data_IF_972697085816
#
_entry.id   IF_972697085816
#
_cell.length_a   1.000
_cell.length_b   1.000
_cell.length_c   1.000
_cell.angle_alpha   90.00
_cell.angle_beta   90.00
_cell.angle_gamma   90.00
#
_symmetry.space_group_name_H-M   'P 1'
#
loop_
_entity.id
_entity.type
_entity.pdbx_description
1 polymer ?
#
# COMPACT_ATOMS: atom_id res chain seq x y z
N UNK A 1 17.76 -15.40 -8.13
CA UNK A 1 16.43 -16.06 -6.69
C UNK A 1 15.89 -14.84 -5.47
N UNK A 2 16.99 -14.56 -4.64
CA UNK A 2 17.20 -13.94 -3.57
C UNK A 2 16.52 -12.34 -4.79
N UNK A 3 16.80 -12.00 -5.96
CA UNK A 3 16.29 -10.66 -5.99
C UNK A 3 14.51 -10.53 -6.89
N UNK A 4 14.06 -11.85 -6.82
CA UNK A 4 13.34 -12.18 -7.01
C UNK A 4 12.21 -12.64 -5.84
N UNK A 5 12.83 -12.58 -4.75
CA UNK A 5 12.10 -12.46 -3.57
C UNK A 5 11.75 -11.14 -3.33
N UNK A 6 12.27 -10.13 -3.55
CA UNK A 6 12.52 -8.96 -3.23
C UNK A 6 11.39 -7.99 -4.09
N UNK A 7 11.44 -8.27 -5.39
CA UNK A 7 10.80 -8.31 -6.51
C UNK A 7 9.40 -8.54 -5.90
N UNK A 8 9.04 -10.01 -5.31
CA UNK A 8 7.74 -10.28 -4.43
C UNK A 8 7.31 -9.67 -3.32
N UNK A 9 8.35 -8.71 -2.35
CA UNK A 9 8.18 -8.18 -1.84
C UNK A 9 7.46 -7.13 -1.89
N UNK A 10 7.72 -6.52 -3.51
CA UNK A 10 7.46 -4.92 -3.49
C UNK A 10 6.02 -5.11 -4.28
N UNK A 11 5.71 -6.28 -4.37
CA UNK A 11 4.06 -6.85 -5.10
C UNK A 11 3.44 -6.83 -4.46
N UNK A 12 3.97 -7.71 -2.53
CA UNK A 12 2.97 -7.69 -1.67
C UNK A 12 2.21 -6.40 -0.91
N UNK A 13 3.49 -5.53 -1.05
CA UNK A 13 3.41 -4.03 -0.35
C UNK A 13 2.23 -3.49 -1.37
N UNK A 14 2.73 -3.09 -2.80
CA UNK A 14 1.59 -2.97 -3.38
C UNK A 14 0.25 -2.94 -3.28
N UNK A 15 -0.12 -4.15 -3.61
CA UNK A 15 -1.35 -5.45 -3.33
C UNK A 15 -1.89 -4.84 -2.21
N UNK A 16 -1.14 -5.11 -1.03
CA UNK A 16 -1.79 -4.79 0.48
C UNK A 16 -2.39 -3.43 0.14
N UNK A 17 -1.49 -1.78 -0.49
CA UNK A 17 -2.33 -0.56 -0.34
C UNK A 17 -2.80 -0.76 -1.17
N UNK A 18 -3.25 -1.54 -2.35
CA UNK A 18 -4.37 -1.39 -3.88
C UNK A 18 -5.53 -1.78 -2.63
N UNK A 19 -5.69 -2.92 -2.16
CA UNK A 19 -6.84 -3.28 -1.37
C UNK A 19 -7.23 -2.26 -0.51
N UNK A 20 -6.53 -1.52 0.16
CA UNK A 20 -6.85 -0.73 0.76
C UNK A 20 -7.72 0.98 0.54
N UNK A 21 -6.60 1.16 -1.05
CA UNK A 21 -7.15 2.08 -2.00
C UNK A 21 -8.39 2.11 -2.16
N UNK A 22 -8.83 0.60 -2.61
CA UNK A 22 -9.70 0.37 -3.48
C UNK A 22 -10.80 0.32 -2.36
N UNK A 23 -10.62 0.79 -1.01
CA UNK A 23 -11.80 0.39 -0.11
C UNK A 23 -12.22 2.32 0.08
N UNK A 24 -10.92 2.92 0.61
CA UNK A 24 -11.08 4.37 0.73
C UNK A 24 -11.95 5.63 -0.35
N UNK A 25 -10.95 4.61 -1.70
CA UNK A 25 -11.87 5.31 -2.70
C UNK A 25 -13.27 4.81 -3.48
N UNK A 26 -14.16 3.96 -2.78
CA UNK A 26 -14.93 3.59 -3.18
C UNK A 26 -15.65 2.32 -4.36
N UNK A 27 -13.67 2.11 -4.61
CA UNK A 27 -13.29 1.36 -6.00
C UNK A 27 -14.62 0.68 -6.58
N UNK A 28 -14.82 -0.09 -8.31
CA UNK A 28 -15.32 -1.23 -8.26
C UNK A 28 -14.74 -2.44 -9.04
N UNK A 29 -13.46 -1.71 -9.62
CA UNK A 29 -12.66 -2.42 -10.75
C UNK A 29 -11.62 -2.34 -10.05
N UNK A 30 -10.61 -3.53 -10.06
CA UNK A 30 -9.29 -3.90 -9.90
C UNK A 30 -8.58 -4.81 -11.03
N UNK A 31 -7.41 -4.56 -11.84
CA UNK A 31 -6.85 -5.74 -12.66
C UNK A 31 -8.17 -6.61 -13.28
N UNK A 32 -9.53 -5.71 -14.68
CA UNK A 32 -10.39 -6.05 -14.61
C UNK A 32 -11.07 -7.16 -13.89
N UNK A 33 -11.23 -7.25 -12.97
CA UNK A 33 -12.08 -8.01 -12.28
C UNK A 33 -12.55 -6.86 -11.05
N UNK A 34 -13.75 -7.07 -9.98
CA UNK A 34 -14.25 -6.21 -9.11
C UNK A 34 -13.20 -6.34 -8.00
N UNK A 35 -12.75 -5.26 -7.10
CA UNK A 35 -12.31 -5.26 -6.17
C UNK A 35 -12.49 -6.47 -4.81
N UNK A 36 -11.30 -6.08 -4.53
CA UNK A 36 -11.44 -8.02 -3.26
C UNK A 36 -12.24 -7.12 -2.41
N UNK A 37 -12.39 -6.03 -2.02
CA UNK A 37 -13.87 -5.61 -0.62
C UNK A 37 -15.23 -6.12 -1.80
N UNK A 38 -15.35 -5.63 -2.75
CA UNK A 38 -16.56 -5.76 -3.87
C UNK A 38 -17.20 -7.70 -3.72
N UNK A 39 -16.43 -8.39 -3.25
CA UNK A 39 -16.87 -9.69 -3.10
C UNK A 39 -17.90 -10.36 -2.38
N UNK A 40 -19.23 -10.87 -2.65
CA UNK A 40 -20.11 -10.70 -1.80
C UNK A 40 -19.32 -11.47 -0.43
N UNK A 41 -18.88 -12.71 -0.30
CA UNK A 41 -17.83 -13.35 1.37
C UNK A 41 -16.94 -12.18 1.56
N UNK A 42 -16.10 -11.46 1.67
CA UNK A 42 -15.07 -10.46 1.75
C UNK A 42 -15.85 -9.14 2.32
N UNK A 43 -16.25 -8.00 1.87
CA UNK A 43 -16.51 -6.83 2.44
C UNK A 43 -15.78 -6.45 3.19
N UNK A 44 -15.59 -5.77 4.42
CA UNK A 44 -14.14 -5.06 4.90
C UNK A 44 -13.77 -6.08 5.74
N UNK A 45 -13.57 -7.51 5.40
CA UNK A 45 -12.42 -8.60 5.70
C UNK A 45 -11.36 -8.34 5.47
N UNK A 46 -11.39 -7.33 3.99
CA UNK A 46 -10.88 -7.03 3.30
C UNK A 46 -9.42 -6.26 3.94
N UNK A 47 -9.67 -5.68 4.62
CA UNK A 47 -8.96 -4.36 5.26
C UNK A 47 -8.12 -5.90 6.23
N UNK A 48 -8.74 -6.66 6.93
CA UNK A 48 -7.24 -7.36 7.51
C UNK A 48 -6.48 -8.56 6.22
N UNK A 49 -7.36 -8.93 4.95
CA UNK A 49 -6.64 -9.38 4.41
C UNK A 49 -6.03 -8.36 4.30
N UNK A 50 -5.31 -7.44 3.50
CA UNK A 50 -4.23 -6.15 3.51
C UNK A 50 -3.82 -5.80 4.14
N UNK A 51 -4.04 -5.90 6.18
CA UNK A 51 -2.69 -6.06 6.46
C UNK A 51 -1.70 -7.58 6.95
N UNK A 52 -2.57 -8.85 6.56
CA UNK A 52 -1.57 -9.92 6.78
C UNK A 52 -0.81 -9.98 5.19
N UNK A 53 -0.99 -9.33 4.17
CA UNK A 53 -0.13 -9.36 2.75
C UNK A 53 0.92 -8.45 3.05
N UNK A 54 0.49 -7.26 4.06
CA UNK A 54 1.96 -6.29 4.49
C UNK A 54 2.71 -7.47 5.75
N UNK A 55 2.13 -8.05 6.36
CA UNK A 55 3.01 -8.78 7.26
C UNK A 55 3.50 -10.03 6.68
N UNK A 56 3.24 -10.41 5.69
CA UNK A 56 3.79 -11.39 5.02
C UNK A 56 5.20 -10.85 4.20
N UNK A 57 5.17 -9.75 4.04
CA UNK A 57 6.68 -8.99 3.59
C UNK A 57 7.54 -10.04 4.53
N UNK A 58 7.46 -8.88 6.08
CA UNK A 58 8.58 -9.74 7.01
C UNK A 58 8.57 -11.03 6.85
N UNK A 59 7.92 -11.57 6.72
CA UNK A 59 8.02 -13.54 7.40
C UNK A 59 8.77 -13.67 6.03
N UNK A 60 8.75 -13.03 4.92
CA UNK A 60 9.56 -13.79 3.33
C UNK A 60 10.65 -13.07 3.68
N UNK A 61 11.27 -12.09 3.94
CA UNK A 61 12.30 -11.21 4.29
C UNK A 61 13.23 -12.40 5.46
N UNK A 62 12.57 -12.48 7.08
CA UNK A 62 13.48 -13.17 7.65
C UNK A 62 13.52 -14.79 7.21
N UNK A 63 12.68 -15.37 6.08
CA UNK A 63 13.28 -16.45 5.80
C UNK A 63 13.94 -16.78 5.17
N UNK A 64 14.56 -15.73 3.89
CA UNK A 64 15.16 -15.65 3.04
C UNK A 64 16.38 -14.93 3.07
N UNK A 65 16.39 -13.87 4.04
CA UNK A 65 17.55 -12.64 4.47
C UNK A 65 18.03 -12.73 5.34
N UNK A 66 17.30 -13.44 6.71
CA UNK A 66 18.57 -13.24 8.09
C UNK A 66 19.32 -13.31 7.92
N UNK A 67 20.16 -14.12 7.62
CA UNK A 67 21.54 -14.23 7.31
C UNK A 67 22.72 -13.36 6.63
N UNK A 68 21.48 -12.84 6.04
CA UNK A 68 22.28 -11.91 5.23
C UNK A 68 23.16 -10.31 6.04
N UNK A 69 24.07 -9.94 5.38
CA UNK A 69 24.84 -8.46 6.54
C UNK A 69 23.65 -7.39 5.90
N UNK A 70 22.82 -7.42 4.99
CA UNK A 70 21.75 -6.01 4.70
C UNK A 70 20.60 -6.84 4.78
N UNK A 71 20.13 -7.69 5.97
CA UNK A 71 18.93 -8.08 6.45
C UNK A 71 18.11 -6.67 6.93
N UNK A 72 18.88 -5.95 8.05
CA UNK A 72 18.24 -4.68 8.67
C UNK A 72 18.00 -3.96 7.87
N UNK A 73 18.75 -3.46 7.29
CA UNK A 73 18.83 -2.06 5.71
C UNK A 73 17.23 -2.84 5.07
N UNK A 74 17.45 -3.92 4.76
CA UNK A 74 15.91 -4.50 3.92
C UNK A 74 14.93 -4.20 4.60
N UNK A 75 14.67 -4.31 5.78
CA UNK A 75 13.38 -4.10 6.35
C UNK A 75 13.25 -2.59 7.07
N UNK A 76 14.08 -1.94 7.15
CA UNK A 76 13.73 -0.59 7.45
C UNK A 76 13.92 0.04 5.87
N UNK A 77 14.61 -0.21 4.71
CA UNK A 77 14.22 0.23 3.62
C UNK A 77 12.40 0.18 3.53
N UNK A 78 11.80 -1.30 3.87
CA UNK A 78 10.54 -1.32 3.31
C UNK A 78 9.47 -0.74 4.62
N UNK A 79 9.58 -0.75 5.92
CA UNK A 79 9.19 0.27 6.59
C UNK A 79 9.06 2.21 6.34
N UNK A 80 10.65 2.12 5.64
CA UNK A 80 10.46 3.50 5.11
C UNK A 80 9.19 4.18 4.27
N UNK A 81 9.51 2.81 3.05
CA UNK A 81 8.31 3.02 2.06
C UNK A 81 7.36 2.91 2.49
N UNK A 82 7.00 2.36 2.98
CA UNK A 82 5.06 1.82 3.37
C UNK A 82 5.12 3.62 4.37
N UNK A 83 6.10 3.71 5.01
CA UNK A 83 5.89 5.08 5.89
C UNK A 83 5.31 6.06 4.49
N UNK A 84 6.50 5.89 4.11
CA UNK A 84 6.19 7.54 2.88
C UNK A 84 5.14 7.24 1.99
N UNK A 85 4.14 6.19 1.54
CA UNK A 85 3.48 6.34 0.81
C UNK A 85 1.98 5.96 1.58
N UNK A 86 1.76 5.77 3.20
CA UNK A 86 0.80 5.92 3.85
C UNK A 86 0.69 7.25 4.26
N UNK A 87 1.81 7.86 4.35
CA UNK A 87 1.97 9.54 4.28
C UNK A 87 1.43 10.14 3.17
N UNK A 88 1.48 10.13 1.98
CA UNK A 88 1.04 10.45 0.31
C UNK A 88 -0.42 10.12 0.69
N UNK A 89 -0.62 8.42 0.89
CA UNK A 89 -2.29 8.22 1.03
C UNK A 89 -2.68 9.21 1.61
N UNK A 90 -2.52 9.77 3.18
CA UNK A 90 -3.11 10.60 3.98
C UNK A 90 -3.20 12.00 3.29
N UNK A 91 -2.14 12.76 2.85
CA UNK A 91 -2.34 14.02 2.08
C UNK A 91 -2.88 14.30 1.37
N UNK A 92 -3.38 12.79 0.13
CA UNK A 92 -4.09 12.80 -0.58
C UNK A 92 -5.81 13.02 -0.03
N UNK A 93 -6.62 11.67 0.50
CA UNK A 93 -7.35 11.47 1.52
C UNK A 93 -7.80 13.32 1.88
N UNK A 94 -7.36 13.89 2.81
CA UNK A 94 -7.22 15.18 3.12
C UNK A 94 -7.40 16.20 2.32
N UNK A 95 -6.90 16.24 1.38
CA UNK A 95 -7.57 17.05 -0.13
C UNK A 95 -8.15 16.91 -0.64
N UNK A 96 -8.69 15.58 -1.19
CA UNK A 96 -9.82 15.08 -1.53
C UNK A 96 -10.77 14.63 -0.80
N UNK A 97 -11.09 14.92 0.25
CA UNK A 97 -12.08 14.57 1.11
C UNK A 97 -13.30 15.52 0.71
N UNK A 98 -14.30 14.20 0.75
CA UNK A 98 -15.90 14.68 0.67
C UNK A 98 -16.38 16.05 1.45
N UNK A 99 -16.11 17.13 1.11
CA UNK A 99 -16.91 18.40 1.42
C UNK A 99 -17.03 19.87 0.67
N UNK A 100 -16.93 20.72 0.80
CA UNK A 100 -16.62 21.82 -0.06
C UNK A 100 -15.77 21.62 -0.67
N UNK A 101 -15.19 21.45 -1.67
CA UNK A 101 -14.36 21.40 -2.96
C UNK A 101 -13.21 22.47 -3.12
N UNK A 102 -12.71 22.75 -2.00
CA UNK A 102 -11.43 24.62 -2.11
C UNK A 102 -10.42 23.54 -2.96
N UNK A 103 -10.38 24.51 -4.41
CA UNK A 103 -9.34 24.31 -5.60
C UNK A 103 -8.61 25.27 -5.13
N UNK A 104 -8.34 25.74 -4.26
CA UNK A 104 -7.00 26.75 -4.07
C UNK A 104 -5.99 26.02 -2.99
N UNK A 105 -6.32 24.45 -2.72
CA UNK A 105 -5.50 23.48 -2.29
C UNK A 105 -4.69 22.64 -3.02
N UNK A 106 -5.07 22.73 -4.30
CA UNK A 106 -4.54 22.12 -5.76
C UNK A 106 -3.68 22.83 -5.94
N UNK A 107 -2.46 22.69 -5.51
CA UNK A 107 -0.96 23.23 -6.11
C UNK A 107 -0.19 22.34 -6.77
N UNK A 108 0.82 22.77 -7.30
CA UNK A 108 1.94 21.71 -7.80
C UNK A 108 2.82 20.98 -6.47
N UNK A 109 3.14 21.94 -5.74
CA UNK A 109 3.81 21.69 -4.60
C UNK A 109 2.94 20.17 -3.80
N UNK A 110 2.11 20.47 -3.49
CA UNK A 110 1.08 19.44 -3.18
C UNK A 110 0.88 18.24 -4.11
N UNK A 111 0.72 18.17 -5.01
CA UNK A 111 0.94 17.59 -6.22
C UNK A 111 2.67 16.89 -6.16
N UNK A 112 3.10 17.21 -6.24
CA UNK A 112 4.73 16.88 -5.82
C UNK A 112 5.25 15.99 -5.10
N UNK A 113 4.58 16.04 -3.26
CA UNK A 113 4.46 15.67 -2.18
C UNK A 113 3.92 14.17 -2.34
N UNK A 114 2.87 14.04 -2.55
CA UNK A 114 1.53 13.18 -3.24
C UNK A 114 2.47 12.11 -4.38
N UNK A 115 3.24 12.12 -5.03
CA UNK A 115 3.84 11.29 -6.49
C UNK A 115 5.09 11.04 -5.96
#
# INVERSE_FOLDING_TARGET
FLACILGWGIEWLQAYFLILDDIMDNSQTRRGKPCWYRLPKVGLIAINDGLVLRSQISRIFKRYFHGKPYYVDLLDLFNEVDFKTTSGELLDQITTSEGQKDLSKYTVDVYAIAT
#
